data_IF_204316730590
#
_entry.id   IF_204316730590
#
_cell.length_a   1.000
_cell.length_b   1.000
_cell.length_c   1.000
_cell.angle_alpha   90.00
_cell.angle_beta   90.00
_cell.angle_gamma   90.00
#
_symmetry.space_group_name_H-M   'P 1'
#
loop_
_entity.id
_entity.type
_entity.pdbx_description
1 polymer ?
#
# COMPACT_ATOMS: atom_id res chain seq x y z
N UNK A 1 29.14 -37.34 59.49
CA UNK A 1 28.59 -35.70 59.15
C UNK A 1 29.48 -35.05 57.91
N UNK A 2 28.98 -34.17 56.96
CA UNK A 2 29.06 -33.14 56.77
C UNK A 2 30.40 -33.20 55.60
N UNK A 3 30.44 -32.74 54.23
CA UNK A 3 30.74 -32.18 53.69
C UNK A 3 30.59 -31.62 51.87
N UNK A 4 29.14 -30.84 52.27
CA UNK A 4 28.46 -30.38 50.98
C UNK A 4 29.21 -30.73 49.51
N UNK A 5 28.69 -30.46 48.33
CA UNK A 5 28.69 -29.86 46.88
C UNK A 5 27.81 -30.40 46.21
N UNK A 6 26.57 -29.48 46.50
CA UNK A 6 25.62 -29.63 45.25
C UNK A 6 26.64 -29.21 43.57
N UNK A 7 26.07 -30.04 42.83
CA UNK A 7 25.77 -29.23 41.39
C UNK A 7 24.76 -29.69 40.93
N UNK A 8 23.78 -28.21 40.36
CA UNK A 8 22.88 -28.16 39.75
C UNK A 8 22.65 -28.59 38.52
N UNK A 9 21.54 -28.46 38.18
CA UNK A 9 21.34 -28.31 35.97
C UNK A 9 21.44 -29.31 35.04
N UNK A 10 19.82 -29.93 35.59
CA UNK A 10 19.97 -30.32 33.83
C UNK A 10 18.23 -30.23 33.66
N UNK A 11 17.62 -28.86 33.98
CA UNK A 11 16.31 -28.21 33.40
C UNK A 11 16.31 -27.95 32.19
N UNK A 12 16.01 -29.27 31.66
CA UNK A 12 15.60 -29.12 29.90
C UNK A 12 14.54 -27.99 29.49
N UNK A 13 15.25 -26.94 29.21
CA UNK A 13 14.36 -26.31 29.03
C UNK A 13 13.70 -26.11 27.38
N UNK A 14 12.62 -27.02 27.14
CA UNK A 14 12.04 -27.29 26.21
C UNK A 14 11.45 -25.74 25.94
N UNK A 15 11.93 -25.09 25.20
CA UNK A 15 11.45 -24.01 24.45
C UNK A 15 11.32 -24.39 22.84
N UNK A 16 10.49 -25.10 22.75
CA UNK A 16 9.79 -26.10 21.44
C UNK A 16 9.00 -24.98 20.78
N UNK A 17 9.70 -24.25 19.83
CA UNK A 17 9.12 -23.49 18.55
C UNK A 17 7.94 -23.34 18.57
N UNK A 18 7.39 -21.76 18.17
CA UNK A 18 5.76 -21.27 17.98
C UNK A 18 5.56 -19.84 18.03
N UNK A 19 6.61 -19.13 18.00
CA UNK A 19 6.17 -18.10 17.42
C UNK A 19 5.79 -17.95 16.63
N UNK A 20 4.29 -17.94 16.11
CA UNK A 20 3.26 -17.84 15.40
C UNK A 20 3.48 -16.33 15.05
N UNK A 21 4.86 -15.94 14.23
CA UNK A 21 4.06 -14.67 13.98
C UNK A 21 3.15 -14.43 12.83
N UNK A 22 1.76 -14.15 13.49
CA UNK A 22 0.54 -13.41 13.20
C UNK A 22 1.47 -12.60 12.34
N UNK A 23 1.65 -12.82 10.80
CA UNK A 23 2.09 -11.97 9.98
C UNK A 23 0.55 -11.47 9.33
N UNK A 24 0.21 -10.51 10.35
CA UNK A 24 -0.96 -9.80 9.74
C UNK A 24 -0.84 -9.43 8.40
N UNK A 25 -1.40 -9.60 7.37
CA UNK A 25 -1.46 -9.41 6.19
C UNK A 25 -2.36 -7.94 6.57
N UNK A 26 -1.12 -7.26 6.69
CA UNK A 26 -1.81 -5.71 6.19
C UNK A 26 -1.93 -5.92 4.50
N UNK A 27 -3.61 -6.18 3.96
CA UNK A 27 -4.50 -6.30 3.19
C UNK A 27 -3.86 -4.83 2.74
N UNK A 28 -2.51 -4.16 2.14
CA UNK A 28 -2.23 -2.94 1.35
C UNK A 28 -3.80 -2.62 0.44
N UNK A 29 -4.29 -2.26 1.08
CA UNK A 29 -5.71 -1.59 0.01
C UNK A 29 -5.16 -0.66 -1.03
N UNK A 30 -5.49 -1.29 -2.00
CA UNK A 30 -4.71 -1.27 -3.45
C UNK A 30 -5.26 0.51 -3.76
N UNK A 31 -4.29 0.97 -3.27
CA UNK A 31 -4.36 2.40 -4.32
C UNK A 31 -5.19 2.19 -5.09
N UNK A 32 -6.18 3.39 -5.34
CA UNK A 32 -7.14 3.65 -6.71
C UNK A 32 -6.35 4.53 -7.33
N UNK A 33 -6.28 4.71 -8.64
CA UNK A 33 -5.80 5.24 -9.87
C UNK A 33 -7.04 6.11 -10.63
N UNK A 34 -6.62 7.47 -10.58
CA UNK A 34 -7.21 8.25 -11.12
C UNK A 34 -7.15 9.31 -12.30
N UNK A 35 -8.14 9.34 -13.40
CA UNK A 35 -7.44 10.12 -14.31
C UNK A 35 -8.07 11.75 -14.08
N UNK A 36 -7.75 12.89 -14.35
CA UNK A 36 -8.19 13.91 -13.98
C UNK A 36 -8.94 14.53 -15.96
N UNK A 37 -10.01 15.08 -15.52
CA UNK A 37 -10.38 15.24 -16.42
C UNK A 37 -10.66 16.92 -16.73
N UNK A 38 -9.80 17.54 -17.17
CA UNK A 38 -10.19 19.09 -17.16
C UNK A 38 -11.51 19.81 -18.11
N UNK A 39 -12.41 18.82 -18.58
CA UNK A 39 -13.43 19.40 -19.36
C UNK A 39 -14.35 19.65 -18.88
N UNK A 40 -14.63 18.61 -17.76
CA UNK A 40 -15.30 18.28 -16.59
C UNK A 40 -14.95 18.59 -15.18
N UNK A 41 -13.77 19.31 -14.55
CA UNK A 41 -13.14 19.34 -13.58
C UNK A 41 -13.40 17.68 -12.52
N UNK A 42 -13.59 16.58 -13.13
CA UNK A 42 -13.37 15.71 -12.16
C UNK A 42 -12.35 14.55 -12.15
N UNK A 43 -12.43 13.72 -11.60
CA UNK A 43 -11.63 12.54 -11.40
C UNK A 43 -12.56 11.10 -11.89
N UNK A 44 -12.18 10.33 -12.98
CA UNK A 44 -12.40 9.41 -13.16
C UNK A 44 -11.86 7.76 -13.04
N UNK A 45 -11.77 7.13 -11.80
CA UNK A 45 -11.71 5.84 -11.58
C UNK A 45 -10.93 4.93 -12.67
N UNK A 46 -9.68 4.90 -12.89
CA UNK A 46 -8.78 4.06 -14.20
C UNK A 46 -8.07 3.09 -13.76
N UNK A 47 -8.37 2.61 -12.06
CA UNK A 47 -8.14 1.41 -11.05
C UNK A 47 -8.08 0.16 -11.87
N UNK A 48 -6.58 -0.56 -12.42
CA UNK A 48 -6.57 -1.72 -13.04
C UNK A 48 -6.39 -1.58 -14.79
N UNK A 49 -6.94 0.20 -15.09
CA UNK A 49 -6.86 0.07 -16.72
C UNK A 49 -5.41 0.11 -16.92
N UNK A 50 -4.55 -0.01 -18.27
CA UNK A 50 -3.10 -0.11 -18.71
C UNK A 50 -3.34 1.11 -19.83
N UNK A 51 -2.02 2.05 -19.32
CA UNK A 51 -1.67 2.56 -20.52
C UNK A 51 -1.46 2.53 -21.82
N UNK A 52 -2.13 2.89 -22.91
CA UNK A 52 -1.95 2.78 -24.21
C UNK A 52 -2.89 1.74 -25.06
N UNK A 53 -4.24 1.36 -23.89
CA UNK A 53 -4.87 -0.12 -24.20
C UNK A 53 -6.64 0.83 -23.78
N UNK A 54 -6.91 1.32 -22.32
CA UNK A 54 -7.57 1.75 -21.79
C UNK A 54 -7.84 3.34 -21.27
N UNK A 55 -6.27 3.11 -21.40
CA UNK A 55 -6.33 5.16 -21.11
C UNK A 55 -4.67 5.25 -22.29
N UNK A 56 -4.91 6.56 -22.51
CA UNK A 56 -4.25 7.33 -22.99
C UNK A 56 -3.83 8.53 -21.84
N UNK A 57 -2.18 8.76 -22.02
CA UNK A 57 -1.93 10.12 -21.38
C UNK A 57 -0.34 10.50 -21.95
N UNK A 58 -0.54 11.65 -22.99
CA UNK A 58 0.44 11.97 -23.25
C UNK A 58 1.39 13.02 -22.67
N UNK A 59 2.84 13.04 -22.44
CA UNK A 59 2.90 14.45 -21.47
C UNK A 59 3.22 14.98 -21.81
N UNK A 60 2.29 16.07 -20.97
CA UNK A 60 2.40 17.26 -20.78
C UNK A 60 3.02 18.38 -19.55
N UNK A 61 2.50 19.23 -18.96
CA UNK A 61 2.43 20.03 -18.08
C UNK A 61 1.06 19.86 -17.12
N UNK A 62 0.14 19.16 -17.49
CA UNK A 62 -1.53 19.04 -16.83
C UNK A 62 -1.03 17.63 -15.79
N UNK A 63 -1.70 18.03 -14.81
CA UNK A 63 -2.37 16.61 -13.78
C UNK A 63 -3.10 15.23 -14.70
N UNK A 64 -2.34 14.47 -15.21
CA UNK A 64 -2.61 13.64 -16.19
C UNK A 64 -3.71 12.58 -15.27
N UNK A 65 -2.87 11.64 -14.78
CA UNK A 65 -3.25 10.74 -13.42
C UNK A 65 -2.91 10.93 -12.17
N UNK A 66 -3.41 10.79 -11.38
CA UNK A 66 -3.15 11.27 -10.01
C UNK A 66 -3.49 9.11 -8.96
N UNK A 67 -2.87 9.19 -8.03
CA UNK A 67 -3.17 7.86 -7.41
C UNK A 67 -3.60 8.19 -5.83
N UNK A 68 -4.75 7.72 -5.32
CA UNK A 68 -5.21 8.26 -3.86
C UNK A 68 -5.26 6.87 -3.11
N UNK A 69 -5.36 7.02 -2.11
CA UNK A 69 -5.45 5.69 -0.95
C UNK A 69 -6.93 5.49 -1.37
N UNK A 70 -6.84 3.76 -1.41
CA UNK A 70 -8.70 3.63 -1.88
C UNK A 70 -9.48 3.93 -0.96
N UNK A 71 -9.64 4.53 0.02
CA UNK A 71 -10.83 5.14 0.99
C UNK A 71 -10.83 6.49 0.61
N UNK A 72 -9.94 6.87 -0.33
CA UNK A 72 -10.25 8.60 -0.62
C UNK A 72 -10.89 8.90 -2.17
N UNK A 73 -11.63 9.76 -2.80
CA UNK A 73 -12.52 9.81 -3.56
C UNK A 73 -11.87 11.50 -3.43
N UNK A 74 -11.14 11.86 -4.85
CA UNK A 74 -10.52 12.77 -5.41
C UNK A 74 -11.40 13.71 -5.72
N UNK A 75 -12.92 13.27 -6.41
CA UNK A 75 -14.19 14.16 -6.58
C UNK A 75 -14.53 14.66 -5.42
N UNK A 76 -14.44 14.51 -4.22
CA UNK A 76 -14.65 14.88 -2.89
C UNK A 76 -13.55 15.76 -2.26
N UNK A 77 -12.50 15.23 -2.17
CA UNK A 77 -11.05 15.85 -1.55
C UNK A 77 -9.91 14.96 -2.35
N UNK A 78 -9.29 16.36 -3.34
CA UNK A 78 -7.81 15.67 -3.96
C UNK A 78 -6.53 16.03 -3.34
N UNK A 79 -7.01 16.66 -2.15
CA UNK A 79 -5.18 16.40 -1.50
C UNK A 79 -4.58 15.69 -1.50
N UNK A 80 -3.37 15.82 -1.47
CA UNK A 80 -2.51 14.51 -1.13
C UNK A 80 -1.98 13.42 -1.49
N UNK A 81 -2.33 13.70 -3.36
CA UNK A 81 -2.28 12.07 -4.05
C UNK A 81 -0.76 11.22 -3.20
N UNK A 82 -0.86 10.02 -3.75
CA UNK A 82 0.14 9.55 -3.29
C UNK A 82 1.05 9.20 -4.34
N UNK A 83 0.56 9.27 -5.52
CA UNK A 83 1.35 9.70 -6.54
C UNK A 83 0.78 10.60 -7.89
N UNK A 84 1.58 11.59 -8.63
CA UNK A 84 1.02 11.91 -9.99
C UNK A 84 1.54 11.53 -10.75
N UNK A 85 0.86 11.32 -12.39
CA UNK A 85 1.48 11.54 -13.57
C UNK A 85 1.33 12.70 -14.29
N UNK A 86 2.23 13.48 -14.76
CA UNK A 86 1.60 14.57 -15.59
C UNK A 86 1.26 14.01 -17.53
N UNK A 87 0.19 14.94 -17.72
CA UNK A 87 0.22 14.64 -19.30
C UNK A 87 -1.04 15.02 -19.06
N UNK A 88 -1.60 14.70 -20.70
CA UNK A 88 -3.07 15.15 -21.43
C UNK A 88 -3.39 13.44 -21.39
N UNK A 89 -4.91 13.86 -21.09
CA UNK A 89 -5.96 12.87 -21.83
C UNK A 89 -6.36 12.91 -23.09
N UNK A 90 -6.31 11.63 -23.98
CA UNK A 90 -6.41 11.82 -25.13
C UNK A 90 -7.66 10.89 -25.20
#
# INVERSE_FOLDING_TARGET
>A
MKNLKVKLAALAMVIGLGSAFATVKHVALSDRKWSYDASLDQYTDITGQQKGINYDCDEASSVCTATYPQAQDPNQDDSNPVSVETGVFN
#
